data_IF_115911244462
#
_entry.id   IF_115911244462
#
_cell.length_a   1.000
_cell.length_b   1.000
_cell.length_c   1.000
_cell.angle_alpha   90.00
_cell.angle_beta   90.00
_cell.angle_gamma   90.00
#
_symmetry.space_group_name_H-M   'P 1'
#
loop_
_entity.id
_entity.type
_entity.pdbx_description
1 polymer ?
#
# COMPACT_ATOMS: atom_id res chain seq x y z
N UNK A 1 -12.52 -15.92 -21.24
CA UNK A 1 -11.41 -16.41 -20.47
C UNK A 1 -11.36 -15.23 -19.41
N UNK A 2 -12.08 -15.69 -17.79
CA UNK A 2 -12.13 -15.27 -16.67
C UNK A 2 -10.71 -14.79 -15.88
N UNK A 3 -10.45 -13.13 -15.81
CA UNK A 3 -8.90 -13.03 -15.52
C UNK A 3 -9.18 -13.25 -13.55
N UNK A 4 -10.08 -13.08 -13.42
CA UNK A 4 -10.57 -12.69 -11.96
C UNK A 4 -9.70 -13.42 -10.67
N UNK A 5 -8.75 -13.15 -9.88
CA UNK A 5 -8.33 -13.92 -8.83
C UNK A 5 -9.44 -14.16 -8.05
N UNK A 6 -9.13 -15.39 -7.33
CA UNK A 6 -9.99 -15.51 -5.83
C UNK A 6 -9.70 -14.65 -5.12
N UNK A 7 -10.70 -14.41 -4.02
CA UNK A 7 -10.01 -13.46 -3.36
C UNK A 7 -8.69 -14.05 -1.84
N UNK A 8 -8.20 -12.62 -2.16
CA UNK A 8 -6.91 -12.86 -1.34
C UNK A 8 -7.29 -12.62 0.45
N UNK A 9 -7.06 -13.51 1.19
CA UNK A 9 -7.32 -12.70 2.63
C UNK A 9 -6.08 -11.90 3.22
N UNK A 10 -6.13 -11.76 4.24
CA UNK A 10 -5.17 -10.78 5.06
C UNK A 10 -4.19 -12.16 5.58
N UNK A 11 -4.21 -13.29 6.02
CA UNK A 11 -2.97 -14.76 6.05
C UNK A 11 -3.01 -14.77 4.72
N UNK A 12 -3.15 -15.13 3.51
CA UNK A 12 -2.49 -15.21 2.75
C UNK A 12 -1.92 -14.51 2.20
N UNK A 13 -1.98 -13.04 2.41
CA UNK A 13 -1.38 -11.96 1.73
C UNK A 13 -0.14 -11.42 2.57
N UNK A 14 -0.33 -11.81 3.52
CA UNK A 14 1.15 -11.94 4.88
C UNK A 14 2.08 -12.80 4.83
N UNK A 15 1.75 -14.14 3.85
CA UNK A 15 2.28 -14.93 3.07
C UNK A 15 3.05 -14.85 2.16
N UNK A 16 2.74 -13.99 1.25
CA UNK A 16 3.21 -13.82 0.14
C UNK A 16 4.63 -13.69 -0.36
N UNK A 17 5.34 -14.06 -1.04
CA UNK A 17 7.10 -13.50 -0.90
C UNK A 17 7.35 -12.21 -1.59
N UNK A 18 8.33 -11.54 -1.02
CA UNK A 18 8.13 -10.31 -1.36
C UNK A 18 9.75 -9.84 -1.93
N UNK A 19 9.21 -8.98 -2.78
CA UNK A 19 10.41 -8.73 -4.49
C UNK A 19 11.08 -7.46 -3.46
N UNK A 20 12.25 -7.16 -3.65
CA UNK A 20 12.71 -6.01 -3.57
C UNK A 20 12.47 -5.20 -2.09
N UNK A 21 12.55 -6.24 -1.27
CA UNK A 21 12.01 -5.91 0.33
C UNK A 21 10.86 -5.32 1.23
N UNK A 22 10.08 -5.22 -0.23
CA UNK A 22 8.90 -4.07 0.49
C UNK A 22 7.54 -4.58 0.64
N UNK A 23 7.04 -5.39 -0.69
CA UNK A 23 5.79 -5.33 -0.97
C UNK A 23 5.28 -6.87 -1.61
N UNK A 24 4.66 -7.00 -1.35
CA UNK A 24 4.35 -8.09 -2.22
C UNK A 24 3.48 -8.38 -3.41
N UNK A 25 3.97 -8.88 -4.69
CA UNK A 25 2.63 -8.67 -5.97
C UNK A 25 1.47 -9.82 -5.21
N UNK A 26 0.07 -9.01 -5.27
CA UNK A 26 -1.27 -9.52 -4.70
C UNK A 26 -1.34 -10.42 -6.90
N UNK A 27 -1.97 -9.36 -7.36
CA UNK A 27 -1.92 -10.01 -8.57
C UNK A 27 -1.96 -7.91 -9.37
N UNK A 28 -2.09 -8.43 -10.31
CA UNK A 28 -2.17 -7.09 -11.93
C UNK A 28 -3.42 -7.70 -12.50
N UNK A 29 -4.00 -6.53 -13.25
CA UNK A 29 -4.57 -6.35 -14.24
C UNK A 29 -5.04 -5.02 -14.96
N UNK A 30 -3.91 -5.08 -16.08
CA UNK A 30 -3.87 -4.01 -17.14
C UNK A 30 -3.28 -2.76 -16.07
N UNK A 31 -4.28 -1.63 -15.82
CA UNK A 31 -3.39 -0.78 -15.61
C UNK A 31 -3.52 -0.71 -13.46
N UNK A 32 -4.32 -1.60 -13.44
CA UNK A 32 -4.82 -1.86 -11.91
C UNK A 32 -3.23 -2.96 -11.10
N UNK A 33 -2.61 -2.57 -10.40
CA UNK A 33 -1.57 -3.10 -9.68
C UNK A 33 -2.04 -3.01 -8.10
N UNK A 34 -2.08 -4.26 -7.74
CA UNK A 34 -2.20 -4.76 -6.21
C UNK A 34 -1.14 -5.46 -5.52
N UNK A 35 -0.69 -4.46 -4.49
CA UNK A 35 0.13 -5.29 -3.78
C UNK A 35 -0.19 -5.29 -1.99
N UNK A 36 0.59 -5.82 -1.64
CA UNK A 36 0.69 -5.52 -0.06
C UNK A 36 2.05 -5.65 0.80
N UNK A 37 1.60 -4.78 1.58
CA UNK A 37 3.22 -4.37 2.19
C UNK A 37 3.11 -4.90 3.66
N UNK A 38 3.78 -4.92 4.32
CA UNK A 38 3.27 -6.06 5.82
C UNK A 38 4.70 -5.13 6.27
N UNK A 39 4.96 -3.99 7.25
CA UNK A 39 5.43 -3.47 7.96
C UNK A 39 6.25 -1.99 6.57
N UNK A 40 5.55 -1.25 6.01
CA UNK A 40 6.62 -0.95 5.35
C UNK A 40 7.44 0.40 5.77
N UNK A 41 8.29 0.88 4.70
CA UNK A 41 9.32 1.44 5.39
C UNK A 41 8.82 2.88 6.16
N UNK A 42 9.79 2.95 7.62
CA UNK A 42 9.06 4.03 8.47
C UNK A 42 10.05 5.20 7.73
N UNK A 43 8.84 6.31 7.51
CA UNK A 43 9.67 7.02 7.20
C UNK A 43 9.19 7.73 5.35
N UNK A 44 10.09 8.60 4.94
CA UNK A 44 9.42 9.28 3.84
C UNK A 44 9.89 8.20 2.18
N UNK A 45 8.96 8.45 1.09
CA UNK A 45 9.24 7.10 0.34
C UNK A 45 9.15 8.26 -1.22
N UNK A 46 10.10 7.58 -1.85
CA UNK A 46 10.10 7.88 -3.44
C UNK A 46 8.81 8.57 -3.99
N UNK A 47 8.36 9.47 -4.40
CA UNK A 47 7.41 9.74 -5.14
C UNK A 47 6.89 8.37 -6.66
N UNK A 48 5.69 8.41 -6.73
CA UNK A 48 5.55 7.22 -7.64
C UNK A 48 4.99 8.24 -8.65
N UNK A 49 4.96 6.91 -9.86
CA UNK A 49 4.55 8.26 -11.73
C UNK A 49 3.14 8.19 -11.17
N UNK A 50 1.87 6.81 -11.02
CA UNK A 50 1.17 6.36 -10.90
C UNK A 50 -0.04 7.03 -9.56
N UNK A 51 -1.32 7.59 -9.56
CA UNK A 51 -1.80 7.88 -8.46
C UNK A 51 -2.12 6.37 -7.67
N UNK A 52 -2.28 6.13 -6.12
CA UNK A 52 -1.91 5.03 -5.23
C UNK A 52 -3.40 5.20 -4.29
N UNK A 53 -3.90 3.60 -3.96
CA UNK A 53 -4.76 4.23 -2.60
C UNK A 53 -3.82 3.03 -1.50
N UNK A 54 -4.15 3.17 -0.66
CA UNK A 54 -3.96 2.28 0.70
C UNK A 54 -4.85 1.57 1.63
N UNK A 55 -5.13 0.77 1.93
CA UNK A 55 -6.08 0.52 2.68
C UNK A 55 -5.47 -0.50 4.21
N UNK A 56 -5.34 0.21 4.58
CA UNK A 56 -4.60 -0.32 6.16
C UNK A 56 -5.60 -1.68 6.90
N UNK A 57 -4.67 -2.54 6.83
CA UNK A 57 -4.98 -3.92 6.86
C UNK A 57 -5.01 -4.21 7.97
N UNK A 58 -4.01 -4.14 9.41
CA UNK A 58 -3.74 -3.97 10.35
C UNK A 58 -3.20 -3.18 11.00
N UNK A 59 -2.91 -3.17 12.55
CA UNK A 59 -2.16 -2.07 13.19
C UNK A 59 -1.90 -0.76 13.07
N UNK A 60 -1.62 0.10 13.70
CA UNK A 60 -1.34 1.75 13.57
C UNK A 60 -0.53 2.25 13.08
N UNK A 61 -0.32 3.55 12.74
CA UNK A 61 0.68 4.57 12.25
C UNK A 61 0.30 5.94 12.06
N UNK A 62 1.00 6.51 11.46
CA UNK A 62 0.78 7.88 10.95
C UNK A 62 1.25 7.95 9.51
N UNK A 63 0.35 8.55 8.85
CA UNK A 63 0.22 8.85 7.47
C UNK A 63 0.49 10.34 7.26
N UNK A 64 1.71 10.87 6.56
CA UNK A 64 2.34 12.12 6.08
C UNK A 64 1.81 12.03 4.46
N UNK A 65 1.69 12.84 4.05
CA UNK A 65 1.24 13.50 2.59
C UNK A 65 1.57 14.75 2.54
N UNK A 66 2.52 15.06 1.41
CA UNK A 66 3.41 16.55 2.16
C UNK A 66 3.44 16.75 3.50
N UNK A 67 2.96 18.10 4.30
CA UNK A 67 3.45 18.79 5.62
C UNK A 67 2.20 17.91 6.32
N UNK A 68 1.21 17.04 5.69
CA UNK A 68 -0.31 16.61 6.20
C UNK A 68 0.13 15.37 7.36
N UNK A 69 -0.29 15.19 8.24
CA UNK A 69 0.24 14.29 9.14
C UNK A 69 -1.48 13.56 9.95
N UNK A 70 -1.82 12.59 9.48
CA UNK A 70 -3.14 11.54 10.05
C UNK A 70 -2.78 10.44 10.78
N UNK A 71 -3.33 10.30 11.78
CA UNK A 71 -3.28 8.94 12.73
C UNK A 71 -4.40 7.89 11.89
N UNK A 72 -3.70 6.64 11.43
CA UNK A 72 -4.68 5.74 11.04
C UNK A 72 -4.33 4.55 11.57
N UNK A 73 -5.23 3.61 11.09
CA UNK A 73 -5.50 2.39 11.59
C UNK A 73 -6.44 1.68 10.87
N UNK A 74 -6.74 0.17 11.10
CA UNK A 74 -7.78 -0.78 10.17
C UNK A 74 -8.92 -0.25 9.20
N UNK A 75 -8.94 -0.14 8.66
CA UNK A 75 -10.27 0.18 7.56
C UNK A 75 -9.98 1.48 7.01
N UNK A 76 -8.71 2.31 7.52
CA UNK A 76 -8.88 3.41 6.92
C UNK A 76 -8.40 3.40 5.54
N UNK A 77 -8.55 4.10 4.52
CA UNK A 77 -8.50 4.60 3.32
C UNK A 77 -7.68 5.48 2.70
N UNK A 78 -6.31 5.53 2.59
CA UNK A 78 -5.24 6.80 2.25
C UNK A 78 -5.61 6.54 0.40
N UNK A 79 -4.92 8.35 -0.05
CA UNK A 79 -5.17 8.18 -1.46
C UNK A 79 -3.74 9.24 -1.45
N UNK A 80 -2.78 9.04 -2.52
CA UNK A 80 -2.02 9.63 -2.79
C UNK A 80 -1.84 9.53 -4.62
N UNK A 81 -1.75 11.11 -4.77
CA UNK A 81 -1.50 11.31 -6.17
C UNK A 81 -0.03 11.11 -6.53
N UNK A 82 -0.24 11.13 -7.88
CA UNK A 82 1.45 10.75 -8.53
C UNK A 82 2.10 11.81 -8.20
N UNK A 83 3.65 11.66 -7.87
CA UNK A 83 4.34 12.52 -7.52
C UNK A 83 4.54 13.82 -6.37
N UNK A 84 3.29 13.27 -5.11
CA UNK A 84 3.07 13.40 -4.23
C UNK A 84 4.32 13.54 -2.97
N UNK A 85 4.82 13.78 -2.48
CA UNK A 85 5.15 13.40 -1.57
C UNK A 85 4.84 12.52 -0.27
N UNK A 86 5.04 10.87 0.14
CA UNK A 86 3.81 10.39 0.91
C UNK A 86 5.04 9.69 1.90
N UNK A 87 4.44 8.86 2.98
CA UNK A 87 5.24 8.18 4.13
C UNK A 87 4.63 7.52 5.02
N UNK A 88 4.96 6.45 5.99
CA UNK A 88 4.51 6.51 7.04
C UNK A 88 5.39 6.60 8.07
N UNK A 89 4.97 6.71 9.22
CA UNK A 89 5.46 7.50 10.48
C UNK A 89 5.17 6.33 11.72
N UNK A 90 5.99 5.86 12.74
CA UNK A 90 5.74 5.59 14.22
C UNK A 90 4.49 4.46 13.82
N UNK A 91 4.93 3.62 13.11
CA UNK A 91 4.48 2.47 12.68
C UNK A 91 4.33 1.01 13.51
N UNK A 92 3.32 0.45 13.87
CA UNK A 92 3.59 -0.57 15.17
C UNK A 92 3.96 -1.67 14.35
N UNK A 93 4.23 -2.85 15.38
CA UNK A 93 4.70 -4.15 14.46
C UNK A 93 4.11 -4.67 13.25
N UNK A 94 2.92 -4.79 13.77
CA UNK A 94 1.79 -5.34 12.81
C UNK A 94 1.35 -4.53 11.94
N UNK A 95 1.84 -3.62 11.48
CA UNK A 95 1.54 -2.56 10.71
C UNK A 95 1.36 -3.06 8.95
N UNK A 96 0.24 -3.16 8.39
CA UNK A 96 0.17 -3.89 7.16
C UNK A 96 -0.78 -2.93 6.15
N UNK A 97 -0.68 -2.69 5.32
CA UNK A 97 -1.76 -1.76 3.99
C UNK A 97 -1.75 -2.57 2.82
N UNK A 98 -2.72 -2.88 1.87
CA UNK A 98 -3.33 -3.42 1.07
C UNK A 98 -2.86 -2.12 -0.23
N UNK A 99 -2.00 -2.14 -0.79
CA UNK A 99 -1.10 -1.31 -2.10
C UNK A 99 -1.86 -1.22 -3.15
N UNK A 100 -2.57 -0.38 -3.86
CA UNK A 100 -3.10 -0.32 -5.42
C UNK A 100 -2.64 0.85 -5.97
N UNK A 101 -1.81 0.50 -7.34
CA UNK A 101 -1.31 1.38 -7.94
C UNK A 101 -2.49 0.90 -9.29
N UNK A 102 -3.04 2.59 -9.73
CA UNK A 102 -4.04 2.34 -10.87
C UNK A 102 -3.45 3.38 -11.75
N UNK A 103 -4.27 3.26 -13.56
CA UNK A 103 -4.26 4.26 -13.63
C UNK A 103 -2.88 4.30 -14.83
N UNK A 104 -2.69 5.44 -16.11
CA UNK A 104 -1.49 5.28 -16.41
C UNK A 104 -0.34 6.18 -15.53
N UNK A 105 1.09 6.23 -15.91
CA UNK A 105 2.10 6.73 -15.26
C UNK A 105 1.84 8.22 -15.86
N UNK A 106 2.35 9.31 -14.76
CA UNK A 106 1.46 10.43 -15.26
C UNK A 106 3.04 11.85 -15.21
#
# INVERSE_FOLDING_TARGET
>A
MDHTPPPTSLAAALGLPRTLGRSAEVFVDGDLEVRFAARPTNGPQVPHLRDELYFVAAGSGRYRVEDKVSDVGPGDLLFCAAHVAHGFEDISEDFSVWVLFYGPRK
#
